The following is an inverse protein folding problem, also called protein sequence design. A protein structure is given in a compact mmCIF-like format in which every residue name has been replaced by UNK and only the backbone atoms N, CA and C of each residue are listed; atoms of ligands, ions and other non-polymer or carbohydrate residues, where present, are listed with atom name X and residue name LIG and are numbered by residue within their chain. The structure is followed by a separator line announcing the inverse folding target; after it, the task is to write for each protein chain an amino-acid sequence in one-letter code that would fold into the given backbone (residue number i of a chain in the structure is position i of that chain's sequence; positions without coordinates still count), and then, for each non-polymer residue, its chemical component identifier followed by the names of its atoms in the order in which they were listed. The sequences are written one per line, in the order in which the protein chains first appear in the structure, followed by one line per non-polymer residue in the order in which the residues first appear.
data_IF_602033430364
#
_entry.id   IF_602033430364
#
_cell.length_a   1.000
_cell.length_b   1.000
_cell.length_c   1.000
_cell.angle_alpha   90.00
_cell.angle_beta   90.00
_cell.angle_gamma   90.00
#
_symmetry.space_group_name_H-M   'P 1'
#
loop_
_entity.id
_entity.type
_entity.pdbx_description
1 polymer ?
#
# COMPACT_ATOMS: atom_id res chain seq x y z
N UNK A 1 -2.70 -7.12 -9.55
CA UNK A 1 -3.82 -6.23 -9.77
C UNK A 1 -3.14 -4.55 -9.10
N UNK A 2 -3.24 -3.61 -9.01
CA UNK A 2 -2.90 -2.93 -8.45
C UNK A 2 -3.96 -2.11 -7.02
N UNK A 3 -3.98 -2.17 -5.86
CA UNK A 3 -5.12 -1.84 -4.87
C UNK A 3 -4.52 -0.86 -4.09
N UNK A 4 -5.72 0.18 -3.52
CA UNK A 4 -5.40 1.13 -2.96
C UNK A 4 -6.76 0.98 -1.68
N UNK A 5 -5.86 1.56 -0.70
CA UNK A 5 -6.75 1.59 0.63
C UNK A 5 -6.53 3.04 1.21
N UNK A 6 -7.64 3.39 1.72
CA UNK A 6 -8.00 4.74 2.05
C UNK A 6 -8.29 5.04 3.63
N UNK A 7 -8.11 5.89 4.45
CA UNK A 7 -8.21 6.14 5.99
C UNK A 7 -9.82 7.10 5.47
N UNK A 8 -10.41 7.06 6.86
CA UNK A 8 -12.21 7.05 6.70
C UNK A 8 -12.35 8.93 6.20
N UNK A 9 -10.96 9.57 6.83
CA UNK A 9 -10.61 10.84 5.79
C UNK A 9 -10.32 10.99 4.46
N UNK A 10 -10.49 9.86 3.80
CA UNK A 10 -10.61 9.53 2.50
C UNK A 10 -8.60 9.59 1.89
N UNK A 11 -8.06 10.12 2.61
CA UNK A 11 -6.60 10.37 2.18
C UNK A 11 -6.12 9.02 2.00
N UNK A 12 -5.31 8.84 1.17
CA UNK A 12 -4.19 7.15 0.65
C UNK A 12 -3.78 6.45 2.27
N UNK A 13 -3.72 5.34 2.13
CA UNK A 13 -3.03 4.71 3.69
C UNK A 13 -2.10 3.71 3.04
N UNK A 14 -2.81 2.62 1.63
CA UNK A 14 -1.63 1.87 1.86
C UNK A 14 -1.97 2.16 0.18
N UNK A 15 -1.04 1.80 -0.85
CA UNK A 15 -1.05 1.16 -2.30
C UNK A 15 0.26 0.33 -2.61
N UNK A 16 -0.63 -0.81 -3.23
CA UNK A 16 0.63 -1.67 -3.92
C UNK A 16 0.23 -2.77 -4.78
N UNK A 17 0.63 -3.93 -5.36
CA UNK A 17 0.07 -4.92 -6.29
C UNK A 17 0.22 -5.82 -5.27
N UNK A 18 -0.83 -7.04 -5.89
CA UNK A 18 -1.57 -7.93 -5.05
C UNK A 18 -1.12 -8.86 -6.47
N UNK A 19 -0.83 -10.22 -6.08
CA UNK A 19 -1.44 -11.40 -6.71
C UNK A 19 -2.02 -12.31 -6.16
N UNK A 20 -3.25 -12.41 -6.14
CA UNK A 20 -4.47 -13.11 -5.64
C UNK A 20 -4.65 -12.52 -4.61
N UNK A 21 -4.17 -12.94 -3.11
CA UNK A 21 -4.67 -12.15 -1.72
C UNK A 21 -3.46 -12.06 -1.16
N UNK A 22 -1.86 -12.01 -1.95
CA UNK A 22 -0.52 -11.49 -1.95
C UNK A 22 -0.34 -10.42 -2.18
N UNK A 23 0.36 -9.64 -1.39
CA UNK A 23 0.77 -8.66 -1.87
C UNK A 23 2.71 -8.98 -2.43
N UNK A 24 2.46 -8.19 -3.26
CA UNK A 24 3.89 -8.21 -3.94
C UNK A 24 4.52 -6.73 -4.43
N UNK A 25 5.57 -6.83 -4.66
CA UNK A 25 6.05 -5.87 -5.23
C UNK A 25 6.24 -4.58 -4.13
N UNK A 26 6.98 -3.72 -4.95
CA UNK A 26 6.56 -2.17 -3.94
C UNK A 26 5.32 -1.68 -2.97
N UNK A 27 5.17 -1.32 -1.93
CA UNK A 27 4.18 -1.48 -1.19
C UNK A 27 4.55 -0.16 -0.11
N UNK A 28 3.55 0.69 -0.52
CA UNK A 28 3.82 2.30 0.16
C UNK A 28 2.44 2.06 0.72
N UNK A 29 3.29 3.15 1.90
CA UNK A 29 1.99 3.32 3.78
C UNK A 29 2.47 4.61 3.74
N UNK A 30 1.31 5.20 3.94
CA UNK A 30 1.02 6.93 3.92
C UNK A 30 0.79 6.87 5.59
N UNK A 31 0.76 8.00 6.12
CA UNK A 31 0.02 8.46 7.33
C UNK A 31 -2.11 9.16 6.97
N UNK A 32 -2.34 9.69 8.66
CA UNK A 32 -3.19 10.17 8.03
C UNK A 32 -3.60 11.56 7.23
N UNK A 33 -2.31 11.97 7.35
CA UNK A 33 -2.32 13.21 6.50
C UNK A 33 -2.13 12.95 4.74
N UNK A 34 -1.52 12.03 4.67
CA UNK A 34 -1.35 11.21 3.56
C UNK A 34 0.36 11.22 2.77
N UNK A 35 1.41 11.96 4.01
CA UNK A 35 2.31 12.22 3.94
C UNK A 35 2.67 10.35 3.66
N UNK A 36 3.91 10.35 3.06
CA UNK A 36 4.60 8.64 2.70
C UNK A 36 5.67 8.78 4.06
N UNK A 37 5.29 7.23 4.92
CA UNK A 37 5.99 6.94 5.64
C UNK A 37 6.73 5.73 5.82
N UNK A 38 6.07 4.98 4.93
CA UNK A 38 6.87 3.72 4.57
C UNK A 38 6.24 2.95 3.23
N UNK A 39 8.25 2.23 2.69
CA UNK A 39 7.51 1.27 1.55
C UNK A 39 8.55 0.24 1.75
N UNK A 40 7.49 -0.64 1.52
CA UNK A 40 8.41 -2.37 1.68
C UNK A 40 8.13 -2.87 0.42
N UNK A 41 9.40 -3.86 0.17
CA UNK A 41 9.23 -4.67 -1.19
C UNK A 41 9.06 -5.94 -0.61
N UNK A 42 8.07 -6.74 -0.51
CA UNK A 42 7.28 -7.73 -1.06
C UNK A 42 7.88 -8.70 -2.05
N UNK A 43 8.56 -9.31 -1.62
CA UNK A 43 9.08 -10.15 -3.10
C UNK A 43 8.76 -11.50 -2.28
N UNK A 44 7.82 -12.00 -3.53
CA UNK A 44 7.35 -13.40 -3.06
C UNK A 44 8.41 -14.55 -3.74
N UNK A 45 8.95 -15.30 -2.48
CA UNK A 45 10.16 -16.32 -2.42
C UNK A 45 9.37 -17.70 -3.04
#
# INVERSE_FOLDING_TARGET
MEIKAYYENGNLKEEGQILGYDKIGLWHYYDENGILINTINHTKN
#
